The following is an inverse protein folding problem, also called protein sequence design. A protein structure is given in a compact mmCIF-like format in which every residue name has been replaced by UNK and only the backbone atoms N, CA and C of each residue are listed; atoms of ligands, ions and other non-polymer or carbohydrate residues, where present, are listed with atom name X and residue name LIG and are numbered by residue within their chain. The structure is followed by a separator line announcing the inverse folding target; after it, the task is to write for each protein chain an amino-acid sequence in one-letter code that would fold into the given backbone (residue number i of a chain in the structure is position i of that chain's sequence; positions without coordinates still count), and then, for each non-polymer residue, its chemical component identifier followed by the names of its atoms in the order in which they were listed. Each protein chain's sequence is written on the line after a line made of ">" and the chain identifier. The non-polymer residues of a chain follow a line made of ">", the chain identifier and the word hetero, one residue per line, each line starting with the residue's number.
data_IF_263609951576
#
_entry.id   IF_263609951576
#
_cell.length_a   1.000
_cell.length_b   1.000
_cell.length_c   1.000
_cell.angle_alpha   90.00
_cell.angle_beta   90.00
_cell.angle_gamma   90.00
#
_symmetry.space_group_name_H-M   'P 1'
#
loop_
_entity.id
_entity.type
_entity.pdbx_description
1 polymer ?
#
# COMPACT_ATOMS: atom_id res chain seq x y z
N UNK A 1 -34.98 52.63 -27.35
CA UNK A 1 -35.27 51.50 -27.34
C UNK A 1 -34.04 50.64 -27.61
N UNK A 2 -32.46 50.87 -27.23
CA UNK A 2 -31.56 50.19 -27.88
C UNK A 2 -30.34 49.71 -26.77
N UNK A 3 -30.66 50.30 -25.28
CA UNK A 3 -29.67 50.00 -24.19
C UNK A 3 -29.81 49.33 -23.44
N UNK A 4 -31.34 48.29 -23.55
CA UNK A 4 -31.96 47.51 -22.85
C UNK A 4 -31.62 46.39 -23.49
N UNK A 5 -31.42 46.39 -24.86
CA UNK A 5 -30.78 45.17 -25.63
C UNK A 5 -29.57 44.86 -25.73
N UNK A 6 -28.67 45.85 -25.38
CA UNK A 6 -27.11 45.96 -25.56
C UNK A 6 -26.76 45.44 -24.20
N UNK A 7 -27.55 45.75 -22.57
CA UNK A 7 -27.16 45.30 -21.73
C UNK A 7 -27.54 43.87 -21.34
N UNK A 8 -28.83 43.37 -22.40
CA UNK A 8 -29.25 41.64 -22.21
C UNK A 8 -27.95 40.62 -22.62
N UNK A 9 -27.04 41.43 -23.87
CA UNK A 9 -26.57 40.71 -24.75
C UNK A 9 -24.67 40.44 -23.88
N UNK A 10 -24.67 41.66 -22.96
CA UNK A 10 -23.18 42.00 -22.59
C UNK A 10 -23.42 40.94 -21.61
N UNK A 11 -24.89 40.51 -20.98
CA UNK A 11 -24.74 40.09 -19.38
C UNK A 11 -24.47 38.20 -19.81
N UNK A 12 -24.94 38.22 -20.91
CA UNK A 12 -25.30 36.77 -21.95
C UNK A 12 -23.42 35.92 -22.04
N UNK A 13 -22.79 37.36 -22.47
CA UNK A 13 -22.03 37.01 -23.14
C UNK A 13 -20.54 36.61 -22.07
N UNK A 14 -20.79 37.70 -20.84
CA UNK A 14 -20.08 37.31 -19.16
C UNK A 14 -20.58 36.08 -18.92
N UNK A 15 -21.59 35.15 -18.99
CA UNK A 15 -21.97 34.59 -18.41
C UNK A 15 -21.47 33.11 -19.23
N UNK A 16 -21.43 33.29 -20.58
CA UNK A 16 -20.88 32.35 -21.73
C UNK A 16 -19.27 32.34 -21.39
N UNK A 17 -18.62 33.43 -21.29
CA UNK A 17 -16.98 33.05 -20.46
C UNK A 17 -16.96 32.65 -19.25
N UNK A 18 -17.91 32.97 -18.41
CA UNK A 18 -17.46 32.23 -17.13
C UNK A 18 -17.76 30.75 -16.99
N UNK A 19 -18.78 30.14 -18.08
CA UNK A 19 -19.09 28.49 -18.22
C UNK A 19 -17.95 28.18 -18.79
N UNK A 20 -17.29 28.77 -19.65
CA UNK A 20 -16.01 28.42 -20.53
C UNK A 20 -14.75 28.31 -19.85
N UNK A 21 -14.97 29.51 -19.04
CA UNK A 21 -13.45 29.38 -17.69
C UNK A 21 -13.86 28.20 -17.02
N UNK A 22 -14.81 28.12 -16.26
CA UNK A 22 -15.54 26.73 -15.51
C UNK A 22 -14.97 25.12 -16.18
N UNK A 23 -15.38 25.41 -17.10
CA UNK A 23 -15.08 24.08 -18.29
C UNK A 23 -13.54 23.88 -18.50
N UNK A 24 -13.01 24.84 -18.70
CA UNK A 24 -11.71 24.52 -18.77
C UNK A 24 -10.85 24.42 -17.80
N UNK A 25 -11.35 25.09 -16.45
CA UNK A 25 -10.43 24.62 -15.05
C UNK A 25 -11.28 23.05 -14.83
N UNK A 26 -12.03 22.68 -14.94
CA UNK A 26 -12.82 21.42 -14.41
C UNK A 26 -12.04 20.27 -15.86
N UNK A 27 -11.79 20.37 -16.97
CA UNK A 27 -10.95 19.66 -17.60
C UNK A 27 -9.38 19.68 -16.85
N UNK A 28 -9.25 20.73 -17.09
CA UNK A 28 -7.61 20.68 -16.35
C UNK A 28 -7.02 20.01 -15.06
N UNK A 29 -8.34 20.11 -14.28
CA UNK A 29 -8.07 19.20 -12.86
C UNK A 29 -8.49 18.14 -12.66
N UNK A 30 -9.07 17.52 -13.63
CA UNK A 30 -9.83 16.09 -14.23
C UNK A 30 -8.29 15.39 -14.10
N UNK A 31 -7.74 15.92 -15.85
CA UNK A 31 -6.31 15.20 -16.03
C UNK A 31 -5.35 15.85 -15.28
N UNK A 32 -5.11 16.90 -14.09
CA UNK A 32 -4.68 16.70 -13.12
C UNK A 32 -4.49 15.43 -12.27
N UNK A 33 -5.77 15.19 -11.44
CA UNK A 33 -6.08 14.04 -11.07
C UNK A 33 -5.76 12.46 -11.33
N UNK A 34 -5.83 12.53 -12.77
CA UNK A 34 -6.24 11.43 -13.15
C UNK A 34 -4.51 10.94 -13.53
N UNK A 35 -3.98 12.18 -13.90
CA UNK A 35 -2.08 11.79 -13.45
C UNK A 35 -1.86 11.64 -12.31
N UNK A 36 -2.21 12.30 -11.12
CA UNK A 36 -1.57 11.71 -9.99
C UNK A 36 -2.13 10.55 -9.39
N UNK A 37 -3.76 9.69 -9.80
CA UNK A 37 -4.08 8.25 -9.50
C UNK A 37 -3.18 7.37 -10.49
N UNK A 38 -3.07 7.73 -11.85
CA UNK A 38 -1.84 6.96 -12.50
C UNK A 38 -0.47 6.82 -11.72
N UNK A 39 0.21 7.99 -11.36
CA UNK A 39 1.60 8.26 -10.50
C UNK A 39 1.50 7.32 -9.29
N UNK A 40 0.34 7.54 -8.39
CA UNK A 40 0.24 6.59 -7.06
C UNK A 40 -0.43 4.63 -7.80
N UNK A 41 -0.75 4.65 -8.67
CA UNK A 41 -1.17 3.80 -8.84
C UNK A 41 0.04 2.72 -9.69
N UNK A 42 1.20 3.68 -10.13
CA UNK A 42 2.41 3.26 -10.69
C UNK A 42 3.49 2.88 -9.27
N UNK A 43 3.20 3.59 -8.35
CA UNK A 43 4.23 3.16 -6.99
C UNK A 43 3.87 2.49 -6.50
N UNK A 44 2.01 2.13 -6.44
CA UNK A 44 1.92 0.85 -5.59
C UNK A 44 2.51 -0.42 -5.75
N UNK A 45 2.05 -1.05 -7.33
CA UNK A 45 2.49 -1.85 -8.31
C UNK A 45 4.06 -2.03 -8.30
N UNK A 46 5.33 -0.67 -8.17
CA UNK A 46 6.49 -0.96 -7.81
C UNK A 46 6.49 -1.61 -6.41
N UNK A 47 6.17 -0.57 -5.56
CA UNK A 47 6.41 -1.17 -3.64
C UNK A 47 5.71 -2.66 -3.73
N UNK A 48 4.82 -3.21 -4.25
CA UNK A 48 4.18 -4.47 -4.65
C UNK A 48 5.49 -5.16 -4.63
N UNK A 49 6.16 -5.10 -6.23
CA UNK A 49 6.72 -6.07 -7.07
C UNK A 49 7.55 -6.20 -5.86
N UNK A 50 8.54 -5.30 -5.22
CA UNK A 50 9.20 -4.93 -4.40
C UNK A 50 9.64 -6.03 -2.70
N UNK A 51 8.23 -5.88 -2.32
CA UNK A 51 7.61 -7.39 -1.58
C UNK A 51 7.56 -7.93 -2.10
N UNK A 52 7.26 -8.89 -2.99
CA UNK A 52 7.21 -10.11 -3.60
C UNK A 52 8.56 -10.21 -3.83
N UNK A 53 9.04 -10.02 -4.30
CA UNK A 53 10.30 -10.11 -4.64
C UNK A 53 11.49 -10.31 -3.15
N UNK A 54 10.91 -9.40 -2.08
CA UNK A 54 11.97 -8.92 -0.72
C UNK A 54 11.45 -10.99 -0.22
N UNK A 55 10.18 -11.41 0.19
CA UNK A 55 9.37 -12.26 0.34
C UNK A 55 10.08 -13.61 -0.20
N UNK A 56 10.02 -13.55 -1.95
CA UNK A 56 10.92 -14.47 -2.72
C UNK A 56 12.20 -14.77 -1.78
N UNK A 57 12.97 -13.79 -1.82
CA UNK A 57 14.38 -13.71 -1.32
C UNK A 57 14.48 -14.33 -0.25
N UNK A 58 13.46 -13.80 1.49
CA UNK A 58 14.01 -14.32 2.23
C UNK A 58 13.08 -15.94 2.70
N UNK A 59 12.25 -16.07 1.27
CA UNK A 59 11.91 -17.78 2.01
C UNK A 59 12.79 -18.62 0.85
N UNK A 60 13.80 -17.76 0.07
CA UNK A 60 14.92 -18.39 -0.26
C UNK A 60 15.97 -18.95 0.09
N UNK A 61 16.35 -17.48 1.28
CA UNK A 61 17.31 -17.72 2.35
C UNK A 61 16.61 -18.35 3.40
N UNK A 62 15.49 -18.80 4.04
CA UNK A 62 15.04 -19.18 5.07
C UNK A 62 14.72 -20.87 4.77
N UNK A 63 14.74 -21.05 3.64
CA UNK A 63 14.86 -22.58 3.22
C UNK A 63 15.61 -23.25 3.68
N UNK A 64 15.65 -24.67 4.52
CA UNK A 64 16.35 -25.62 5.24
C UNK A 64 17.61 -25.70 4.29
N UNK A 65 17.37 -25.89 3.09
CA UNK A 65 18.73 -26.68 1.95
C UNK A 65 20.03 -25.51 1.69
N UNK A 66 19.10 -24.03 2.06
CA UNK A 66 20.30 -22.69 1.87
C UNK A 66 20.88 -22.69 3.38
N UNK A 67 19.90 -23.04 4.32
CA UNK A 67 20.60 -22.45 5.44
C UNK A 67 21.61 -23.72 5.69
N UNK A 68 21.42 -24.86 5.38
CA UNK A 68 22.82 -25.88 5.35
C UNK A 68 23.63 -25.61 4.72
N UNK A 69 23.46 -25.35 3.59
CA UNK A 69 24.95 -24.88 2.74
C UNK A 69 25.83 -23.68 3.37
N UNK A 70 24.61 -22.69 3.55
CA UNK A 70 25.63 -21.74 4.18
C UNK A 70 26.19 -22.42 5.67
N UNK A 71 25.65 -23.02 6.66
CA UNK A 71 26.82 -24.09 7.66
C UNK A 71 27.44 -24.35 7.24
N UNK A 72 27.36 -25.48 6.16
CA UNK A 72 28.49 -25.91 5.88
C UNK A 72 29.80 -25.04 5.05
N UNK A 73 29.37 -24.47 4.55
CA UNK A 73 30.83 -23.15 4.27
C UNK A 73 31.00 -22.41 5.27
N UNK A 74 30.60 -21.76 6.46
CA UNK A 74 30.86 -21.61 7.35
C UNK A 74 31.49 -22.42 8.66
N UNK A 75 31.76 -23.82 7.86
CA UNK A 75 32.34 -24.69 9.01
C UNK A 75 31.42 -25.20 10.08
N UNK A 76 30.05 -24.31 10.33
CA UNK A 76 29.16 -24.36 11.30
C UNK A 76 28.47 -26.26 11.40
N UNK A 77 28.70 -27.19 12.44
CA UNK A 77 28.94 -28.52 12.38
C UNK A 77 27.10 -28.65 13.05
N UNK A 78 26.09 -28.51 12.73
CA UNK A 78 24.94 -27.91 13.28
C UNK A 78 23.89 -28.62 12.37
N UNK A 79 23.61 -30.09 12.61
CA UNK A 79 22.91 -31.05 12.22
C UNK A 79 20.82 -30.50 13.00
N UNK A 80 20.19 -30.14 11.86
CA UNK A 80 19.00 -30.41 12.06
C UNK A 80 18.21 -30.98 13.41
N UNK A 81 17.51 -31.19 14.19
CA UNK A 81 17.11 -32.36 15.08
C UNK A 81 16.23 -33.17 15.02
N UNK A 82 16.23 -34.08 15.04
CA UNK A 82 15.57 -35.31 14.86
C UNK A 82 14.21 -35.14 15.13
N UNK A 83 13.28 -35.67 14.68
CA UNK A 83 12.05 -35.52 14.76
C UNK A 83 11.21 -35.81 16.85
N UNK A 84 12.46 -37.34 17.08
CA UNK A 84 12.69 -37.39 18.24
C UNK A 84 12.74 -36.44 19.31
N UNK A 85 14.30 -35.42 19.20
CA UNK A 85 14.15 -34.45 19.94
C UNK A 85 13.63 -33.53 20.16
N UNK A 86 12.26 -33.25 19.76
CA UNK A 86 11.56 -32.09 19.69
C UNK A 86 10.41 -32.11 20.51
N UNK A 87 10.90 -31.30 21.44
CA UNK A 87 9.73 -31.68 23.10
C UNK A 87 8.86 -30.16 22.57
N UNK A 88 7.68 -30.76 22.07
CA UNK A 88 6.41 -29.77 21.58
C UNK A 88 5.69 -29.85 22.70
N UNK A 89 6.06 -28.02 23.32
CA UNK A 89 5.73 -27.65 24.65
C UNK A 89 3.90 -27.26 23.94
N UNK A 90 3.13 -27.68 24.92
CA UNK A 90 1.68 -27.64 25.16
C UNK A 90 1.70 -25.58 24.93
N UNK A 91 0.70 -25.03 24.11
CA UNK A 91 1.07 -23.58 23.95
C UNK A 91 0.41 -23.26 25.11
N UNK A 92 1.52 -22.37 26.20
CA UNK A 92 1.04 -22.09 27.40
C UNK A 92 -0.11 -21.24 27.12
N UNK A 93 -1.43 -21.41 28.04
CA UNK A 93 -2.61 -20.54 28.05
C UNK A 93 -2.35 -19.13 28.01
N UNK A 94 -1.90 -18.15 27.58
CA UNK A 94 -2.15 -17.03 27.41
C UNK A 94 -3.07 -16.33 28.81
N UNK A 95 -2.28 -16.16 29.72
CA UNK A 95 -2.94 -14.84 31.11
C UNK A 95 -3.67 -14.01 30.50
N UNK A 96 -5.05 -13.83 30.75
CA UNK A 96 -6.01 -12.76 30.18
C UNK A 96 -5.31 -11.42 29.92
N UNK A 97 -4.51 -11.08 31.13
CA UNK A 97 -3.88 -9.51 30.56
C UNK A 97 -2.74 -9.61 29.24
N UNK A 98 -2.60 -10.72 28.86
CA UNK A 98 -1.74 -10.90 27.59
C UNK A 98 -2.19 -10.98 26.29
N UNK A 99 -3.77 -11.55 26.66
CA UNK A 99 -4.93 -11.97 24.82
C UNK A 99 -5.58 -10.06 25.52
N UNK A 100 -5.69 -9.52 25.98
CA UNK A 100 -5.97 -7.95 25.66
C UNK A 100 -4.89 -7.13 25.09
N UNK A 101 -3.87 -7.54 25.19
CA UNK A 101 -2.58 -6.56 24.40
C UNK A 101 -2.38 -7.17 23.82
N UNK A 102 -2.33 -7.89 22.92
CA UNK A 102 -2.22 -8.80 21.91
C UNK A 102 -3.60 -7.96 21.07
N UNK A 103 -4.85 -8.06 21.63
CA UNK A 103 -5.73 -7.79 20.67
C UNK A 103 -5.91 -6.35 20.50
N UNK A 104 -5.24 -5.34 21.45
CA UNK A 104 -5.34 -3.61 21.86
C UNK A 104 -4.47 -3.65 20.10
N UNK A 105 -3.44 -4.27 20.05
CA UNK A 105 -2.17 -4.26 19.57
C UNK A 105 -3.29 -4.44 17.57
N UNK A 106 -3.60 -5.05 17.88
CA UNK A 106 -4.59 -5.49 15.87
C UNK A 106 -5.73 -4.67 16.05
N UNK A 107 -6.21 -3.73 16.78
CA UNK A 107 -7.38 -3.26 16.59
C UNK A 107 -6.88 -1.85 16.31
N UNK A 108 -6.05 -1.19 16.89
CA UNK A 108 -4.98 -0.03 15.89
C UNK A 108 -4.71 0.30 14.50
N UNK A 109 -4.95 -1.05 13.77
CA UNK A 109 -4.83 -0.67 12.09
C UNK A 109 -5.95 -0.76 11.24
N UNK A 110 -7.14 -0.43 12.06
CA UNK A 110 -8.81 -0.36 11.48
C UNK A 110 -9.39 1.07 11.21
N UNK A 111 -8.44 1.73 11.73
CA UNK A 111 -8.83 3.46 11.39
C UNK A 111 -8.15 4.43 10.62
#
# INVERSE_FOLDING_TARGET
>A
MGSRWVSGGAVLVVLLAFVGLAYLRLTNNCEELGRQIKALERQRDELHKQVVNEEHHWANARSTRNMERLMALHGIAMSWPAERNIIRLKAVELDEPTQLAYQSAGSGLRD
#
